data_IF_119778208062
#
_entry.id   IF_119778208062
#
_cell.length_a   1.000
_cell.length_b   1.000
_cell.length_c   1.000
_cell.angle_alpha   90.00
_cell.angle_beta   90.00
_cell.angle_gamma   90.00
#
_symmetry.space_group_name_H-M   'P 1'
#
loop_
_entity.id
_entity.type
_entity.pdbx_description
1 polymer ?
#
# COMPACT_ATOMS: atom_id res chain seq x y z
N UNK A 1 -12.56 -0.53 20.65
CA UNK A 1 -12.21 0.08 19.47
C UNK A 1 -12.14 -1.35 18.92
N UNK A 2 -12.60 -0.39 17.26
CA UNK A 2 -12.76 -1.50 16.29
C UNK A 2 -11.12 -1.71 15.57
N UNK A 3 -11.08 -2.89 14.92
CA UNK A 3 -9.58 -3.20 14.73
C UNK A 3 -9.37 -2.77 13.41
N UNK A 4 -8.50 -2.12 13.01
CA UNK A 4 -8.54 -1.59 11.16
C UNK A 4 -7.65 -2.88 10.70
N UNK A 5 -7.39 -4.02 10.18
CA UNK A 5 -6.71 -4.45 9.46
C UNK A 5 -6.17 -3.66 7.83
N UNK A 6 -4.32 -4.05 8.11
CA UNK A 6 -4.36 -2.80 6.61
C UNK A 6 -2.98 -4.28 6.23
N UNK A 7 -3.11 -4.86 4.63
CA UNK A 7 -1.94 -4.87 3.82
C UNK A 7 -1.48 -4.27 2.78
N UNK A 8 -0.15 -4.06 3.22
CA UNK A 8 0.53 -3.32 1.71
C UNK A 8 1.49 -4.62 1.47
N UNK A 9 1.25 -4.13 -0.25
CA UNK A 9 1.95 -5.60 -0.57
C UNK A 9 2.55 -4.64 -2.19
N UNK A 10 3.78 -5.28 -3.09
CA UNK A 10 4.46 -5.03 -4.03
C UNK A 10 5.45 -5.66 -4.25
N UNK A 11 6.70 -5.18 -4.65
CA UNK A 11 7.66 -5.87 -5.24
C UNK A 11 9.09 -4.99 -4.36
N UNK A 12 9.83 -5.56 -3.93
CA UNK A 12 11.19 -5.40 -3.42
C UNK A 12 11.55 -3.84 -4.06
N UNK A 13 11.31 -2.74 -3.47
CA UNK A 13 12.31 -1.58 -3.68
C UNK A 13 11.46 -0.32 -4.04
N UNK A 14 9.95 -1.06 -4.11
CA UNK A 14 8.92 0.01 -3.95
C UNK A 14 8.51 0.95 -2.50
N UNK A 15 9.08 0.66 -1.61
CA UNK A 15 9.04 1.35 -0.57
C UNK A 15 7.69 1.07 0.30
N UNK A 16 7.39 0.06 0.38
CA UNK A 16 6.37 -1.08 1.16
C UNK A 16 6.38 -1.15 2.64
N UNK A 17 7.73 -1.62 2.99
CA UNK A 17 8.63 -1.23 4.07
C UNK A 17 8.16 0.21 4.80
N UNK A 18 8.83 1.11 3.94
CA UNK A 18 8.79 2.50 4.46
C UNK A 18 7.62 3.04 4.98
N UNK A 19 6.35 2.47 4.34
CA UNK A 19 5.11 2.98 4.03
C UNK A 19 4.25 2.40 5.37
N UNK A 20 4.67 1.00 5.42
CA UNK A 20 4.03 0.16 6.99
C UNK A 20 4.47 1.11 8.31
N UNK A 21 5.84 0.95 8.05
CA UNK A 21 6.79 1.90 8.93
C UNK A 21 6.45 3.18 9.50
N UNK A 22 5.52 3.96 8.27
CA UNK A 22 5.47 5.40 8.50
C UNK A 22 4.08 5.24 8.98
N UNK A 23 3.41 4.77 9.02
CA UNK A 23 1.81 4.04 9.52
C UNK A 23 1.63 3.76 10.92
N UNK A 24 2.52 2.70 10.80
CA UNK A 24 2.58 2.57 12.13
C UNK A 24 3.21 3.28 13.17
N UNK A 25 4.12 4.29 13.22
CA UNK A 25 4.66 5.38 13.70
C UNK A 25 3.29 6.78 14.09
N UNK A 26 2.63 6.61 13.45
CA UNK A 26 1.78 7.69 12.84
C UNK A 26 0.39 7.21 13.95
N UNK A 27 0.34 5.90 13.90
CA UNK A 27 -0.50 5.14 14.81
C UNK A 27 -0.06 5.64 16.44
N UNK A 28 0.94 4.67 16.70
CA UNK A 28 1.76 5.11 17.75
C UNK A 28 2.16 6.26 18.81
N UNK A 29 2.21 7.27 17.76
CA UNK A 29 2.06 9.03 18.29
C UNK A 29 0.31 9.61 18.53
N UNK A 30 -0.18 8.61 18.51
CA UNK A 30 -1.68 8.74 18.80
C UNK A 30 -2.36 8.09 19.95
N UNK A 31 -1.19 7.42 20.77
CA UNK A 31 -1.67 6.23 21.87
C UNK A 31 -2.91 4.61 21.20
N UNK A 32 -2.77 4.80 19.73
CA UNK A 32 -3.47 3.69 19.06
C UNK A 32 -2.09 2.43 19.13
N UNK A 33 -2.64 1.19 19.74
CA UNK A 33 -2.17 -0.19 19.58
C UNK A 33 -2.08 -0.17 18.35
N UNK A 34 -0.66 -0.54 17.86
CA UNK A 34 -0.61 -1.42 16.65
C UNK A 34 0.60 -2.36 16.48
N UNK A 35 0.23 -3.31 15.94
CA UNK A 35 1.05 -4.57 15.35
C UNK A 35 1.09 -4.29 14.21
N UNK A 36 2.32 -5.36 13.61
CA UNK A 36 3.25 -5.02 12.64
C UNK A 36 4.16 -6.43 12.27
N UNK A 37 3.93 -6.99 11.11
CA UNK A 37 4.90 -8.07 10.69
C UNK A 37 5.59 -8.23 8.98
N UNK A 38 6.29 -8.33 8.88
CA UNK A 38 6.90 -7.73 6.98
C UNK A 38 7.19 -9.44 6.64
N UNK A 39 6.61 -9.91 5.62
CA UNK A 39 7.39 -10.90 5.04
C UNK A 39 8.16 -9.87 3.86
N UNK A 40 9.70 -10.40 3.95
CA UNK A 40 10.37 -10.21 3.15
C UNK A 40 10.90 -11.43 2.71
N UNK A 41 11.17 -11.45 0.76
CA UNK A 41 11.23 -12.78 0.28
C UNK A 41 12.65 -12.70 0.65
N UNK A 42 13.35 -13.66 -0.06
CA UNK A 42 14.97 -13.80 0.04
C UNK A 42 15.35 -12.70 -1.33
N UNK A 43 14.55 -12.65 -2.00
CA UNK A 43 14.93 -11.23 -3.15
C UNK A 43 14.76 -10.09 -2.67
N UNK A 44 15.87 -9.21 -2.04
CA UNK A 44 15.80 -7.86 -1.87
C UNK A 44 15.03 -7.26 -3.05
N UNK A 45 15.52 -7.66 -4.33
CA UNK A 45 15.02 -6.41 -5.15
C UNK A 45 14.28 -7.38 -6.19
N UNK A 46 12.85 -6.92 -6.48
CA UNK A 46 12.64 -7.75 -7.57
C UNK A 46 11.25 -8.85 -7.37
N UNK A 47 11.99 -8.85 -5.65
CA UNK A 47 10.34 -10.39 -5.10
C UNK A 47 9.36 -9.79 -4.48
N UNK A 48 8.05 -10.48 -4.23
CA UNK A 48 7.18 -10.34 -3.52
C UNK A 48 7.95 -9.53 -2.33
N UNK A 49 7.10 -8.87 -1.36
CA UNK A 49 7.06 -8.06 -0.38
C UNK A 49 5.48 -7.77 0.45
N UNK A 50 5.17 -8.35 1.33
CA UNK A 50 3.94 -7.89 1.97
C UNK A 50 4.53 -7.40 3.35
N UNK A 51 4.07 -6.42 4.18
CA UNK A 51 3.56 -6.11 5.12
C UNK A 51 2.38 -6.13 5.80
N UNK A 52 2.11 -6.96 7.29
CA UNK A 52 0.95 -6.70 7.40
C UNK A 52 0.85 -5.66 8.50
N UNK A 53 -0.70 -5.06 8.85
CA UNK A 53 -0.23 -3.26 9.61
C UNK A 53 -1.81 -3.91 10.56
N UNK A 54 -1.72 -3.96 11.41
CA UNK A 54 -3.27 -3.71 12.39
C UNK A 54 -2.95 -3.06 13.48
N UNK A 55 -3.95 -1.92 13.42
CA UNK A 55 -4.36 -0.72 14.10
C UNK A 55 -5.82 -1.30 14.83
N UNK A 56 -5.38 -0.64 16.48
CA UNK A 56 -5.94 -1.19 17.42
C UNK A 56 -6.42 -2.44 18.32
N UNK A 57 -6.98 -2.72 18.87
CA UNK A 57 -6.52 -4.04 20.30
C UNK A 57 -6.47 -5.00 19.51
N UNK A 58 -5.34 -5.94 19.26
CA UNK A 58 -4.86 -7.09 18.69
C UNK A 58 -3.65 -7.63 19.44
N UNK A 59 -4.01 -9.05 19.76
CA UNK A 59 -2.69 -9.86 20.09
C UNK A 59 -1.55 -10.38 19.21
N UNK A 60 -2.10 -10.01 17.89
CA UNK A 60 -1.30 -10.86 16.48
C UNK A 60 -1.31 -9.54 15.68
N UNK A 61 -0.02 -9.67 14.50
CA UNK A 61 0.40 -8.80 13.44
C UNK A 61 -0.03 -9.64 12.70
N UNK A 62 -0.95 -11.00 12.47
CA UNK A 62 -1.26 -11.33 10.96
C UNK A 62 -2.75 -11.32 10.98
N UNK A 63 -2.78 -11.03 9.55
CA UNK A 63 -4.11 -10.95 9.21
C UNK A 63 -4.32 -12.21 8.48
N UNK A 64 -5.69 -13.05 8.63
CA UNK A 64 -6.42 -13.89 8.26
C UNK A 64 -6.54 -13.63 6.76
N UNK A 65 -7.30 -14.49 6.14
CA UNK A 65 -7.76 -14.66 4.66
C UNK A 65 -8.88 -14.29 4.67
N UNK A 66 -9.63 -13.25 4.24
CA UNK A 66 -10.98 -12.61 4.51
C UNK A 66 -11.43 -11.28 5.59
N UNK A 67 -10.00 -11.28 5.72
CA UNK A 67 -10.20 -9.84 7.28
C UNK A 67 -9.66 -8.65 6.89
N UNK A 68 -8.91 -8.30 6.09
CA UNK A 68 -7.87 -7.31 5.83
C UNK A 68 -9.40 -6.10 5.25
N UNK A 69 -9.20 -5.21 5.98
CA UNK A 69 -10.17 -3.65 5.54
C UNK A 69 -9.78 -3.00 4.51
N UNK A 70 -7.84 -3.15 4.26
CA UNK A 70 -7.66 -2.31 3.43
C UNK A 70 -6.44 -3.25 2.57
N UNK A 71 -6.22 -2.73 1.31
CA UNK A 71 -4.86 -3.83 0.60
C UNK A 71 -4.50 -2.43 -0.30
N UNK A 72 -3.21 -2.02 -0.15
CA UNK A 72 -2.65 -0.83 -0.59
C UNK A 72 -1.13 -1.73 -1.59
N UNK A 73 -1.81 -2.26 -2.77
CA UNK A 73 -1.29 -2.32 -3.38
C UNK A 73 -0.18 -2.00 -4.76
N UNK A 74 1.11 -1.61 -4.26
CA UNK A 74 2.38 -0.79 -5.07
C UNK A 74 2.57 -2.06 -6.25
N UNK A 75 1.97 -2.90 -6.96
CA UNK A 75 2.02 -3.84 -8.00
C UNK A 75 1.08 -4.50 -8.09
N UNK A 76 0.52 -4.15 -9.34
CA UNK A 76 -1.43 -4.54 -9.83
C UNK A 76 -1.35 -6.49 -9.19
N UNK A 77 0.28 -7.31 -10.04
CA UNK A 77 -0.43 -8.67 -9.52
C UNK A 77 -0.11 -8.80 -8.39
N UNK A 78 0.89 -8.41 -7.37
CA UNK A 78 1.05 -8.62 -6.27
C UNK A 78 -0.30 -8.08 -5.75
N UNK A 79 -1.13 -7.27 -6.20
CA UNK A 79 -2.45 -6.51 -5.40
C UNK A 79 -3.57 -8.27 -5.89
N UNK A 80 -3.88 -8.42 -6.77
CA UNK A 80 -4.31 -9.49 -7.21
C UNK A 80 -3.89 -10.78 -6.50
N UNK A 81 -2.71 -10.77 -5.95
CA UNK A 81 -2.42 -11.97 -5.10
C UNK A 81 -2.50 -12.06 -3.98
N UNK A 82 -2.79 -11.43 -3.76
CA UNK A 82 -3.21 -10.96 -1.75
C UNK A 82 -4.64 -10.85 -1.55
N UNK A 83 -5.70 -10.67 -2.73
CA UNK A 83 -6.98 -10.43 -2.91
C UNK A 83 -7.95 -11.41 -1.64
N UNK A 84 -6.88 -12.72 -1.90
CA UNK A 84 -8.28 -13.76 -0.72
C UNK A 84 -7.96 -13.26 0.63
N UNK A 85 -7.00 -12.03 0.72
CA UNK A 85 -6.78 -11.29 2.22
C UNK A 85 -8.34 -10.62 2.66
N UNK A 86 -8.19 -9.97 1.51
CA UNK A 86 -9.85 -9.01 1.89
C UNK A 86 -11.27 -9.52 2.19
N UNK A 87 -11.34 -8.51 3.07
CA UNK A 87 -12.62 -8.58 3.78
C UNK A 87 -13.97 -8.51 2.54
N UNK A 88 -15.09 -9.28 2.89
CA UNK A 88 -16.19 -8.40 2.02
C UNK A 88 -16.88 -7.12 2.21
N UNK A 89 -16.55 -6.37 0.86
CA UNK A 89 -16.88 -4.98 0.89
C UNK A 89 -15.39 -4.17 1.16
N UNK A 90 -14.49 -5.11 1.49
CA UNK A 90 -13.23 -4.12 1.72
C UNK A 90 -12.80 -2.79 0.73
N UNK A 91 -11.53 -2.26 1.06
CA UNK A 91 -10.97 -1.04 -0.04
C UNK A 91 -9.71 -1.88 -0.48
N UNK A 92 -9.50 -1.57 -1.88
CA UNK A 92 -8.32 -1.51 -2.48
C UNK A 92 -8.11 -0.44 -3.00
N UNK A 93 -6.71 -0.15 -3.22
CA UNK A 93 -5.87 1.38 -3.42
C UNK A 93 -4.70 0.76 -4.10
N UNK A 94 -4.28 0.44 -5.22
CA UNK A 94 -3.37 -0.18 -6.08
C UNK A 94 -2.72 0.56 -7.19
N UNK A 95 -1.98 0.95 -7.46
CA UNK A 95 -0.48 1.58 -9.28
C UNK A 95 -1.54 1.05 -9.85
N UNK A 96 -1.33 1.30 -11.09
CA UNK A 96 -1.60 0.70 -12.32
C UNK A 96 -0.26 0.53 -12.79
N UNK A 97 0.87 0.43 -12.22
CA UNK A 97 2.69 0.62 -12.68
C UNK A 97 2.74 -1.08 -12.50
N UNK A 98 3.23 -1.67 -13.56
CA UNK A 98 3.85 -3.12 -13.69
C UNK A 98 4.97 -3.46 -13.06
N UNK A 99 4.97 -4.32 -12.64
CA UNK A 99 6.83 -4.62 -12.73
C UNK A 99 6.52 -6.15 -12.93
N UNK A 100 7.34 -6.28 -14.35
CA UNK A 100 7.50 -8.06 -14.62
C UNK A 100 8.27 -8.86 -13.53
N UNK A 101 7.26 -9.96 -13.31
CA UNK A 101 8.23 -10.88 -12.25
C UNK A 101 9.25 -11.41 -12.98
N UNK A 102 10.27 -11.31 -11.96
CA UNK A 102 11.71 -12.20 -12.98
C UNK A 102 11.10 -13.88 -13.45
N UNK A 103 10.64 -14.43 -12.17
CA UNK A 103 10.06 -15.71 -13.20
C UNK A 103 9.84 -15.85 -14.50
N UNK A 104 8.62 -15.17 -14.36
CA UNK A 104 8.07 -14.26 -16.10
C UNK A 104 9.17 -14.35 -16.83
N UNK A 105 9.73 -13.18 -16.84
CA UNK A 105 10.94 -13.17 -17.68
C UNK A 105 11.75 -14.35 -17.95
N UNK A 106 11.96 -15.03 -17.23
CA UNK A 106 13.23 -16.59 -17.34
C UNK A 106 11.94 -17.04 -18.22
N UNK A 107 10.90 -17.61 -18.04
CA UNK A 107 10.14 -18.34 -18.73
C UNK A 107 9.54 -18.12 -20.29
N UNK A 108 9.79 -17.26 -20.48
CA UNK A 108 8.67 -16.47 -21.59
C UNK A 108 7.63 -16.24 -20.98
N UNK A 109 6.57 -16.95 -20.15
CA UNK A 109 5.48 -16.24 -19.33
C UNK A 109 4.97 -15.28 -19.78
N UNK A 110 3.81 -14.92 -20.13
CA UNK A 110 3.11 -13.60 -20.23
C UNK A 110 2.55 -12.83 -19.21
N UNK A 111 3.04 -11.44 -18.75
CA UNK A 111 2.47 -10.87 -17.66
C UNK A 111 1.74 -9.47 -18.70
N UNK A 112 0.72 -9.85 -18.12
CA UNK A 112 0.00 -7.59 -18.08
C UNK A 112 -0.07 -7.72 -17.14
N UNK A 113 0.60 -5.82 -16.88
CA UNK A 113 -0.46 -5.34 -15.38
C UNK A 113 -2.02 -4.83 -15.49
N UNK A 114 -2.40 -4.74 -17.14
CA UNK A 114 -3.52 -3.91 -17.40
C UNK A 114 -4.55 -4.95 -16.78
N UNK A 115 -4.62 -6.24 -17.49
CA UNK A 115 -5.19 -7.68 -17.10
C UNK A 115 -5.08 -7.72 -15.66
N UNK A 116 -4.20 -7.33 -14.98
CA UNK A 116 -4.71 -7.25 -13.43
C UNK A 116 -5.42 -6.15 -12.99
N UNK A 117 -5.28 -5.08 -13.43
CA UNK A 117 -6.18 -3.73 -13.13
C UNK A 117 -7.27 -4.38 -13.39
N UNK A 118 -7.53 -5.02 -14.67
CA UNK A 118 -8.72 -5.29 -14.92
C UNK A 118 -9.65 -6.47 -14.03
N UNK A 119 -8.60 -7.25 -13.81
CA UNK A 119 -9.28 -8.36 -12.73
C UNK A 119 -10.31 -7.37 -11.75
N UNK A 120 -8.75 -6.82 -11.11
CA UNK A 120 -9.37 -5.96 -9.66
C UNK A 120 -10.77 -5.27 -9.88
N UNK A 121 -11.33 -4.64 -11.27
CA UNK A 121 -11.98 -3.81 -11.38
C UNK A 121 -13.09 -4.87 -11.65
N UNK A 122 -12.91 -5.94 -12.34
CA UNK A 122 -14.25 -6.96 -12.45
C UNK A 122 -14.87 -7.48 -10.86
N UNK A 123 -13.91 -7.48 -10.09
CA UNK A 123 -14.11 -7.59 -8.47
C UNK A 123 -14.69 -6.19 -7.71
N UNK A 124 -14.55 -5.34 -8.63
CA UNK A 124 -15.47 -4.09 -7.84
C UNK A 124 -16.87 -4.32 -7.19
N UNK A 125 -17.63 -3.81 -6.57
CA UNK A 125 -18.89 -4.08 -6.34
C UNK A 125 -19.31 -5.51 -5.85
N UNK A 126 -18.47 -6.58 -5.99
CA UNK A 126 -18.41 -8.40 -5.65
C UNK A 126 -17.46 -8.01 -4.28
N UNK A 127 -16.95 -8.42 -4.38
CA UNK A 127 -15.66 -8.62 -2.99
C UNK A 127 -15.04 -7.64 -2.79
N UNK A 128 -14.86 -6.47 -3.59
CA UNK A 128 -14.31 -5.18 -3.46
C UNK A 128 -14.92 -4.32 -3.49
N UNK A 129 -15.57 -3.62 -1.90
CA UNK A 129 -16.07 -2.09 -1.85
C UNK A 129 -16.09 -1.15 -2.69
N UNK A 130 -14.45 -0.91 -2.44
CA UNK A 130 -13.73 0.22 -2.94
C UNK A 130 -12.68 0.04 -3.73
N UNK A 131 -12.44 0.59 -5.17
CA UNK A 131 -11.33 0.02 -5.73
C UNK A 131 -10.83 1.58 -6.17
N UNK A 132 -9.45 2.10 -5.72
CA UNK A 132 -8.66 3.16 -6.40
C UNK A 132 -7.50 2.70 -7.18
N UNK A 133 -7.65 2.66 -8.11
CA UNK A 133 -6.82 2.54 -9.26
C UNK A 133 -5.92 4.30 -9.67
N UNK A 134 -4.32 4.04 -9.22
CA UNK A 134 -3.82 5.30 -9.20
C UNK A 134 -2.80 5.20 -10.86
N UNK A 135 -3.02 6.33 -11.83
CA UNK A 135 -2.13 6.09 -12.81
C UNK A 135 -0.87 6.56 -12.05
N UNK A 136 0.02 6.08 -12.03
CA UNK A 136 1.44 5.90 -11.47
C UNK A 136 2.40 7.15 -12.19
N UNK A 137 2.20 6.09 -13.56
CA UNK A 137 3.38 7.07 -14.43
C UNK A 137 3.21 8.55 -14.29
N UNK A 138 1.52 8.98 -14.44
CA UNK A 138 1.52 10.09 -14.51
C UNK A 138 1.73 10.75 -13.06
N UNK A 139 1.39 10.27 -12.21
CA UNK A 139 2.26 10.54 -10.85
C UNK A 139 3.43 11.03 -10.11
N UNK A 140 4.15 10.48 -10.63
CA UNK A 140 5.49 10.27 -10.87
C UNK A 140 6.22 11.25 -11.88
N UNK A 141 5.56 11.48 -12.81
CA UNK A 141 6.09 12.44 -14.18
C UNK A 141 5.53 14.18 -13.09
N UNK A 142 4.49 13.88 -13.24
CA UNK A 142 4.15 15.62 -12.09
C UNK A 142 4.58 15.73 -11.38
N UNK A 143 5.07 14.98 -10.07
CA UNK A 143 5.83 14.66 -9.10
C UNK A 143 7.78 14.89 -9.57
N UNK A 144 7.71 14.63 -10.38
CA UNK A 144 9.74 14.77 -11.30
C UNK A 144 10.31 13.24 -10.06
N UNK A 145 9.46 12.80 -9.44
CA UNK A 145 10.69 11.76 -8.94
C UNK A 145 10.37 10.10 -8.85
N UNK A 146 10.31 8.56 -9.05
CA UNK A 146 10.18 8.06 -8.89
C UNK A 146 10.36 7.29 -7.43
N UNK A 147 10.63 8.11 -6.53
CA UNK A 147 11.25 7.37 -5.67
C UNK A 147 9.69 7.71 -4.35
N UNK A 148 8.63 8.17 -4.58
CA UNK A 148 8.05 8.89 -4.00
C UNK A 148 6.30 8.00 -4.21
N UNK A 149 6.40 7.06 -4.85
CA UNK A 149 5.33 6.07 -5.39
C UNK A 149 4.86 5.79 -3.87
N UNK A 150 5.30 5.47 -2.54
CA UNK A 150 4.89 4.98 -1.33
C UNK A 150 4.11 6.07 -0.83
N UNK A 151 4.32 7.35 -1.08
CA UNK A 151 3.56 8.84 -0.30
C UNK A 151 2.60 8.80 -1.27
N UNK A 152 2.84 8.78 -2.59
CA UNK A 152 0.89 8.85 -3.07
C UNK A 152 0.13 7.78 -2.71
N UNK A 153 0.28 6.53 -2.38
CA UNK A 153 -0.48 5.54 -2.13
C UNK A 153 -0.64 5.70 -0.93
N UNK A 154 -0.02 5.61 0.11
CA UNK A 154 -0.32 5.97 1.47
C UNK A 154 -0.90 7.06 1.69
N UNK A 155 -0.96 8.69 0.80
CA UNK A 155 -1.49 9.93 0.67
C UNK A 155 -3.06 9.58 0.50
N UNK A 156 -3.31 8.66 -0.64
CA UNK A 156 -4.50 8.31 -0.89
C UNK A 156 -5.49 7.74 0.07
N UNK A 157 -4.38 6.88 0.88
CA UNK A 157 -5.31 5.86 2.10
C UNK A 157 -5.53 6.64 2.98
N UNK A 158 -4.36 7.37 3.05
CA UNK A 158 -5.00 8.46 4.07
C UNK A 158 -5.86 9.70 4.29
N UNK A 159 -5.96 9.95 3.03
CA UNK A 159 -7.12 11.15 2.85
C UNK A 159 -8.11 10.34 2.21
N UNK A 160 -8.67 9.31 1.86
CA UNK A 160 -9.73 8.94 2.08
C UNK A 160 -10.50 7.67 3.07
N UNK A 161 -9.72 8.35 4.76
CA UNK A 161 -9.78 7.81 5.91
C UNK A 161 -10.09 6.60 5.80
N UNK A 162 -8.76 5.48 5.24
CA UNK A 162 -8.98 4.59 5.08
C UNK A 162 -7.63 3.78 6.13
N UNK A 163 -7.47 4.16 6.88
CA UNK A 163 -6.03 4.07 7.68
C UNK A 163 -6.93 3.98 9.27
N UNK A 164 -7.99 4.03 9.62
CA UNK A 164 -8.63 3.95 10.40
C UNK A 164 -8.27 5.33 11.22
N UNK A 165 -8.18 5.73 12.58
CA UNK A 165 -7.98 6.94 13.09
C UNK A 165 -6.86 8.09 13.04
N UNK A 166 -6.04 7.48 11.64
CA UNK A 166 -4.53 8.24 11.82
C UNK A 166 -4.74 8.90 10.05
N UNK A 167 -4.77 10.09 10.11
CA UNK A 167 -5.11 11.02 9.38
C UNK A 167 -3.63 11.72 8.91
N UNK A 168 -4.06 11.96 7.77
CA UNK A 168 -2.73 12.72 6.66
C UNK A 168 -2.07 12.90 7.71
N UNK A 169 -2.18 14.17 8.85
CA UNK A 169 -1.28 15.22 9.25
C UNK A 169 -0.23 14.23 10.28
N UNK A 170 -0.69 12.72 11.16
CA UNK A 170 0.01 12.27 11.25
C UNK A 170 0.76 11.49 10.77
N UNK A 171 0.79 11.20 9.79
CA UNK A 171 1.63 10.53 8.58
C UNK A 171 2.96 11.56 7.94
N UNK A 172 2.31 12.75 7.66
CA UNK A 172 3.68 13.99 7.65
C UNK A 172 4.02 13.96 8.98
N UNK A 173 3.68 14.11 10.09
CA UNK A 173 4.33 13.99 11.29
C UNK A 173 5.73 12.90 11.81
N UNK A 174 4.96 11.47 11.72
CA UNK A 174 5.98 10.75 11.48
C UNK A 174 6.66 10.89 10.51
N UNK A 175 6.89 11.51 9.18
CA UNK A 175 7.87 11.17 8.14
C UNK A 175 8.64 12.40 8.58
N UNK A 176 9.05 13.35 8.84
CA UNK A 176 9.35 14.58 9.86
C UNK A 176 10.42 13.99 10.60
N UNK A 177 10.07 12.45 11.60
CA UNK A 177 11.14 12.00 12.22
C UNK A 177 11.56 10.77 12.02
N UNK A 178 11.08 10.32 10.53
CA UNK A 178 12.03 9.13 10.23
C UNK A 178 12.73 9.20 9.05
N UNK A 179 12.24 10.10 7.99
CA UNK A 179 13.06 10.58 6.82
C UNK A 179 14.01 11.77 6.84
N UNK A 180 14.94 12.13 5.50
CA UNK A 180 15.84 12.85 5.95
C UNK A 180 14.75 14.25 5.32
N UNK A 181 15.53 15.62 6.41
CA UNK A 181 14.32 16.55 5.92
C UNK A 181 14.68 16.83 4.42
N UNK A 182 15.79 17.15 3.81
CA UNK A 182 15.87 17.04 2.04
C UNK A 182 14.97 16.89 1.34
N UNK A 183 14.47 15.76 1.90
CA UNK A 183 13.10 14.66 1.45
C UNK A 183 11.83 15.04 1.75
N UNK A 184 11.50 16.20 2.65
CA UNK A 184 10.54 16.18 2.85
C UNK A 184 9.41 17.01 2.03
N UNK A 185 9.71 18.47 1.80
CA UNK A 185 9.15 18.63 0.57
C UNK A 185 8.44 17.67 -0.09
N UNK A 186 9.14 16.68 -1.24
CA UNK A 186 8.83 16.26 -2.19
C UNK A 186 7.72 14.92 -1.54
N UNK A 187 8.02 14.91 -0.47
CA UNK A 187 7.35 13.49 0.11
C UNK A 187 5.81 14.33 0.77
N UNK A 188 5.67 15.72 1.05
CA UNK A 188 4.58 15.79 1.64
C UNK A 188 3.85 15.96 0.14
N UNK A 189 4.44 16.56 -0.80
CA UNK A 189 3.68 16.91 -2.22
C UNK A 189 3.52 15.59 -1.96
N UNK A 190 4.05 14.22 -2.38
CA UNK A 190 3.15 13.39 -3.19
C UNK A 190 2.08 12.58 -2.02
N UNK A 191 2.47 12.65 -0.80
CA UNK A 191 0.87 12.25 0.30
C UNK A 191 -0.14 13.20 -0.12
N UNK A 192 -0.12 14.47 -0.18
CA UNK A 192 -1.02 15.74 -1.40
C UNK A 192 -1.32 15.30 -2.45
N UNK A 193 -0.97 14.38 -3.80
CA UNK A 193 -0.92 14.34 -4.90
C UNK A 193 -2.63 14.11 -4.61
N UNK A 194 -3.39 14.85 -5.60
CA UNK A 194 -4.53 14.95 -6.00
C UNK A 194 -4.81 13.76 -6.91
N UNK A 195 -5.92 12.79 -6.91
CA UNK A 195 -6.35 11.32 -7.66
C UNK A 195 -7.14 11.98 -8.36
N UNK A 196 -6.88 12.81 -9.89
CA UNK A 196 -7.84 13.07 -10.65
C UNK A 196 -8.54 12.45 -11.70
#
# INVERSE_FOLDING_TARGET
>A
MSTTNIILCGVGGQGTVLASKLTAAASMARDLEVRSAETIGMAQRGGSVMSYLRIGDTASPLITKGSADLIIGFEPGETVRLLPYLKQGGTVITSNRAIMPVTAALTGASYSGESMVDYLKTNEGKLIGKLLTIDMDKALEELGSPKVMNMVLLGAAARGGYLGEVTIDDIKNALVKKVKPQLHELNFKALEYALV
#
